data_IF_450786949111
#
_entry.id   IF_450786949111
#
_cell.length_a   1.000
_cell.length_b   1.000
_cell.length_c   1.000
_cell.angle_alpha   90.00
_cell.angle_beta   90.00
_cell.angle_gamma   90.00
#
_symmetry.space_group_name_H-M   'P 1'
#
loop_
_entity.id
_entity.type
_entity.pdbx_description
1 polymer ?
#
# COMPACT_ATOMS: atom_id res chain seq x y z
N UNK A 1 -16.19 6.36 7.51
CA UNK A 1 -14.76 5.70 6.05
C UNK A 1 -14.91 4.59 5.96
N UNK A 2 -15.09 3.47 4.77
CA UNK A 2 -14.88 2.43 4.40
C UNK A 2 -13.09 1.90 5.30
N UNK A 3 -13.10 0.79 6.12
CA UNK A 3 -12.06 0.36 6.66
C UNK A 3 -11.12 -0.39 5.25
N UNK A 4 -10.15 0.42 4.97
CA UNK A 4 -9.19 0.00 3.63
C UNK A 4 -8.01 -1.61 4.81
N UNK A 5 -8.68 -2.86 4.61
CA UNK A 5 -7.58 -3.87 4.87
C UNK A 5 -5.97 -3.91 4.27
N UNK A 6 -5.74 -3.26 3.17
CA UNK A 6 -4.63 -3.37 2.23
C UNK A 6 -4.96 -3.00 0.73
N UNK A 7 -3.56 -3.03 0.42
CA UNK A 7 -3.48 -2.85 -1.14
C UNK A 7 -3.16 -3.68 -2.16
N UNK A 8 -3.74 -3.36 -3.20
CA UNK A 8 -3.23 -4.46 -4.48
C UNK A 8 -2.65 -3.54 -5.29
N UNK A 9 -1.72 -4.14 -6.22
CA UNK A 9 -1.16 -3.80 -7.73
C UNK A 9 -1.33 -4.67 -8.84
N UNK A 10 -1.96 -4.02 -9.35
CA UNK A 10 -2.73 -4.57 -10.81
C UNK A 10 -1.83 -4.18 -12.10
N UNK A 11 -1.21 -5.36 -12.45
CA UNK A 11 -0.32 -5.01 -13.62
C UNK A 11 -1.64 -4.83 -15.10
N UNK A 12 -2.14 -3.43 -15.49
CA UNK A 12 -3.02 -3.27 -16.30
C UNK A 12 -3.10 -3.61 -17.58
N UNK A 13 -1.85 -3.97 -17.91
CA UNK A 13 -1.56 -4.14 -19.39
C UNK A 13 -1.92 -6.00 -19.63
N UNK A 14 -1.37 -6.64 -18.51
CA UNK A 14 -1.80 -8.15 -18.02
C UNK A 14 -3.62 -8.27 -17.65
N UNK A 15 -4.23 -7.48 -17.00
CA UNK A 15 -5.25 -7.39 -17.08
C UNK A 15 -5.28 -8.26 -15.45
N UNK A 16 -4.12 -8.26 -14.59
CA UNK A 16 -3.96 -9.14 -13.28
C UNK A 16 -3.36 -8.37 -12.35
N UNK A 17 -3.83 -8.82 -11.31
CA UNK A 17 -3.34 -8.73 -10.20
C UNK A 17 -1.62 -9.43 -9.88
N UNK A 18 -0.64 -8.46 -9.42
CA UNK A 18 0.86 -8.87 -9.60
C UNK A 18 1.30 -8.86 -8.52
N UNK A 19 0.72 -8.12 -7.14
CA UNK A 19 0.88 -8.72 -5.86
C UNK A 19 -0.09 -7.78 -5.24
N UNK A 20 0.05 -8.05 -3.26
CA UNK A 20 -0.85 -7.29 -2.44
C UNK A 20 0.19 -7.24 -1.38
N UNK A 21 -0.78 -6.31 -0.50
CA UNK A 21 0.02 -6.21 1.06
C UNK A 21 -1.14 -5.80 1.84
N UNK A 22 -1.30 -7.12 2.51
CA UNK A 22 -2.38 -6.78 3.70
C UNK A 22 -2.06 -6.49 4.76
N UNK A 23 -3.03 -5.56 5.53
CA UNK A 23 -2.33 -4.57 6.99
C UNK A 23 -2.07 -5.58 8.25
N UNK A 24 -2.99 -6.88 8.03
CA UNK A 24 -3.53 -7.30 9.42
C UNK A 24 -4.96 -7.24 9.94
N UNK A 25 -5.46 -7.94 10.68
CA UNK A 25 -6.31 -7.98 11.68
C UNK A 25 -6.66 -6.46 12.63
N UNK A 26 -7.66 -5.68 12.08
CA UNK A 26 -8.13 -5.01 13.09
C UNK A 26 -7.03 -3.53 12.98
N UNK A 27 -6.06 -3.64 11.56
CA UNK A 27 -5.14 -2.57 10.90
C UNK A 27 -6.19 -2.24 9.61
N UNK A 28 -5.84 -0.58 9.26
CA UNK A 28 -6.66 -0.21 8.69
C UNK A 28 -5.92 0.79 8.18
N UNK A 29 -5.54 1.15 6.84
CA UNK A 29 -5.00 1.97 5.92
C UNK A 29 -6.39 3.29 5.11
N UNK A 30 -5.23 4.12 4.97
CA UNK A 30 -6.15 5.25 3.38
C UNK A 30 -5.35 5.05 2.55
N UNK A 31 -5.47 5.83 1.55
CA UNK A 31 -4.89 6.33 0.11
C UNK A 31 -3.72 5.87 -0.11
N UNK A 32 -2.77 5.22 -0.44
CA UNK A 32 -1.20 4.81 -0.67
C UNK A 32 -0.81 6.21 -1.80
N UNK A 33 0.53 6.20 -1.39
CA UNK A 33 1.34 7.26 -2.24
C UNK A 33 1.91 6.74 -3.01
N UNK A 34 2.58 6.61 -4.26
CA UNK A 34 3.74 5.69 -4.98
C UNK A 34 4.69 7.03 -4.55
N UNK A 35 5.70 6.82 -4.20
CA UNK A 35 7.26 7.82 -4.49
C UNK A 35 7.78 6.50 -5.88
N UNK A 36 8.15 7.10 -6.77
CA UNK A 36 9.19 6.68 -7.75
C UNK A 36 10.91 7.01 -6.77
N UNK A 37 11.63 5.93 -7.70
CA UNK A 37 13.16 5.86 -7.11
C UNK A 37 13.53 6.67 -7.45
N UNK A 38 14.68 7.64 -6.85
CA UNK A 38 15.60 8.32 -7.65
C UNK A 38 16.54 7.57 -8.48
N UNK A 39 16.44 8.18 -10.25
CA UNK A 39 16.94 7.15 -11.32
C UNK A 39 16.09 6.21 -11.73
N UNK A 40 15.31 6.02 -11.45
CA UNK A 40 14.26 4.52 -11.76
C UNK A 40 14.22 4.55 -13.14
N UNK A 41 14.10 3.27 -13.48
CA UNK A 41 13.61 3.05 -15.23
C UNK A 41 12.63 3.01 -15.97
N UNK A 42 12.49 1.89 -14.93
CA UNK A 42 10.58 1.26 -15.16
C UNK A 42 9.48 1.77 -14.64
N UNK A 43 8.46 1.88 -15.06
CA UNK A 43 7.33 2.73 -14.61
C UNK A 43 7.04 2.32 -12.88
N UNK A 44 7.19 1.40 -12.22
CA UNK A 44 6.66 1.10 -11.18
C UNK A 44 7.94 0.81 -9.90
N UNK A 45 9.29 1.43 -10.52
CA UNK A 45 10.27 1.06 -9.55
C UNK A 45 10.29 2.57 -8.94
N UNK A 46 9.76 2.36 -7.62
CA UNK A 46 9.50 3.09 -6.88
C UNK A 46 8.79 2.39 -4.96
N UNK A 47 8.12 3.17 -4.81
CA UNK A 47 8.22 2.50 -2.69
C UNK A 47 6.45 3.00 -3.21
N UNK A 48 6.16 2.03 -2.69
CA UNK A 48 4.13 2.48 -2.06
C UNK A 48 4.36 3.08 -0.82
N UNK A 49 3.77 4.43 -0.57
CA UNK A 49 3.61 4.80 1.20
C UNK A 49 2.42 5.05 1.69
N UNK A 50 1.84 4.49 2.93
CA UNK A 50 0.62 4.90 3.72
C UNK A 50 1.15 4.68 4.80
N UNK A 51 -0.01 5.10 5.68
CA UNK A 51 -0.30 5.17 7.17
C UNK A 51 -1.22 4.05 7.11
N UNK A 52 -0.91 3.15 8.08
CA UNK A 52 -1.73 2.35 8.51
C UNK A 52 -2.01 2.30 10.24
N UNK A 53 -3.22 2.78 10.45
CA UNK A 53 -3.40 2.50 12.29
C UNK A 53 -3.64 1.51 12.88
N UNK A 54 -3.41 0.75 13.66
CA UNK A 54 -3.63 -0.49 14.94
C UNK A 54 -4.67 0.05 15.57
N UNK A 55 -5.66 -0.63 15.34
CA UNK A 55 -6.81 -0.49 16.30
C UNK A 55 -6.67 -1.08 17.57
N UNK A 56 -5.90 -2.27 17.65
CA UNK A 56 -5.82 -3.21 19.03
C UNK A 56 -5.46 -2.47 19.72
N UNK A 57 -3.67 -1.75 19.05
CA UNK A 57 -2.99 -0.18 20.00
C UNK A 57 -3.12 0.76 20.34
N UNK A 58 -4.31 1.18 18.93
CA UNK A 58 -4.33 2.44 19.38
C UNK A 58 -3.40 3.53 18.28
N UNK A 59 -2.28 3.03 17.69
CA UNK A 59 -1.43 3.67 17.24
C UNK A 59 -1.36 3.49 15.82
N UNK A 60 -0.56 4.32 15.14
CA UNK A 60 -0.62 4.18 13.74
C UNK A 60 1.11 3.84 13.46
N UNK A 61 1.37 3.81 12.33
CA UNK A 61 2.84 3.17 11.51
C UNK A 61 2.95 3.84 10.19
N UNK A 62 3.73 4.13 9.99
CA UNK A 62 3.94 4.66 8.30
C UNK A 62 4.59 3.28 7.55
N UNK A 63 3.90 2.86 6.74
CA UNK A 63 4.93 1.58 6.11
C UNK A 63 5.23 2.10 4.75
N UNK A 64 6.23 1.20 4.55
CA UNK A 64 7.01 1.69 2.95
C UNK A 64 6.95 0.27 2.23
#
# INVERSE_FOLDING_TARGET
MPKISGVVKIDVLKGEEVGCRMYGEGCYGGEPFFVARDGGVEEDDGYLVSYVHDEKKGESRFMV
#
